data_IF_250554288195
#
_entry.id   IF_250554288195
#
_cell.length_a   1.000
_cell.length_b   1.000
_cell.length_c   1.000
_cell.angle_alpha   90.00
_cell.angle_beta   90.00
_cell.angle_gamma   90.00
#
_symmetry.space_group_name_H-M   'P 1'
#
loop_
_entity.id
_entity.type
_entity.pdbx_description
1 polymer ?
#
# COMPACT_ATOMS: atom_id res chain seq x y z
N UNK A 1 53.87 4.84 17.63
CA UNK A 1 53.68 5.10 19.25
C UNK A 1 52.11 6.02 18.68
N UNK A 2 50.88 5.90 18.33
CA UNK A 2 49.54 6.98 18.33
C UNK A 2 49.57 7.85 19.48
N UNK A 3 49.87 9.06 19.55
CA UNK A 3 50.31 10.25 20.51
C UNK A 3 48.63 10.11 21.35
N UNK A 4 48.79 10.09 22.55
CA UNK A 4 47.27 10.73 23.41
C UNK A 4 46.39 11.35 23.00
N UNK A 5 46.29 12.68 21.91
CA UNK A 5 45.88 13.70 21.47
C UNK A 5 44.81 13.06 20.44
N UNK A 6 45.68 12.51 19.63
CA UNK A 6 45.00 11.99 18.18
C UNK A 6 43.63 10.91 18.99
N UNK A 7 43.65 10.55 20.03
CA UNK A 7 42.66 9.62 20.20
C UNK A 7 41.61 10.48 21.28
N UNK A 8 42.08 11.41 21.88
CA UNK A 8 41.00 12.21 22.50
C UNK A 8 39.97 13.39 21.22
N UNK A 9 40.73 13.67 20.19
CA UNK A 9 40.54 14.60 19.52
C UNK A 9 39.06 13.92 18.49
N UNK A 10 38.95 12.47 18.19
CA UNK A 10 38.68 11.30 17.89
C UNK A 10 37.48 10.95 18.17
N UNK A 11 37.61 10.81 19.61
CA UNK A 11 36.35 10.43 20.70
C UNK A 11 35.59 11.96 20.54
N UNK A 12 35.68 12.94 21.03
CA UNK A 12 35.16 14.34 20.87
C UNK A 12 34.74 14.77 19.78
N UNK A 13 35.00 14.25 18.19
CA UNK A 13 34.49 14.66 17.23
C UNK A 13 33.22 13.29 16.62
N UNK A 14 33.50 11.76 17.13
CA UNK A 14 32.36 10.64 17.09
C UNK A 14 31.16 11.35 18.25
N UNK A 15 31.45 11.71 19.96
CA UNK A 15 30.40 12.15 20.74
C UNK A 15 29.96 13.20 20.08
N UNK A 16 30.16 13.64 19.18
CA UNK A 16 29.65 15.55 18.64
C UNK A 16 28.59 15.41 17.56
N UNK A 17 29.00 14.04 16.30
CA UNK A 17 28.46 13.41 15.60
C UNK A 17 26.97 13.26 15.68
N UNK A 18 25.98 12.57 16.76
CA UNK A 18 24.65 12.25 16.93
C UNK A 18 23.82 13.85 17.17
N UNK A 19 24.67 14.53 18.31
CA UNK A 19 24.33 16.15 18.41
C UNK A 19 24.07 17.00 17.10
N UNK A 20 25.14 17.15 16.29
CA UNK A 20 25.39 17.50 15.20
C UNK A 20 23.91 17.07 13.96
N UNK A 21 24.02 16.05 14.02
CA UNK A 21 22.62 15.15 13.07
C UNK A 21 21.77 15.46 13.29
N UNK A 22 21.29 15.61 14.78
CA UNK A 22 19.78 15.93 15.83
C UNK A 22 19.53 17.88 15.23
N UNK A 23 20.61 18.38 15.46
CA UNK A 23 20.79 19.78 14.97
C UNK A 23 20.17 19.95 13.99
N UNK A 24 20.93 18.94 12.84
CA UNK A 24 20.62 19.43 11.26
C UNK A 24 19.04 18.98 11.33
N UNK A 25 18.52 18.24 12.00
CA UNK A 25 17.30 17.21 11.81
C UNK A 25 16.67 18.22 12.21
N UNK A 26 16.55 19.13 13.12
CA UNK A 26 15.22 19.90 14.10
C UNK A 26 15.59 21.61 12.79
N UNK A 27 16.53 21.71 12.42
CA UNK A 27 16.74 22.95 11.32
C UNK A 27 16.07 22.41 10.23
N UNK A 28 16.49 21.12 9.77
CA UNK A 28 15.47 20.76 8.32
C UNK A 28 13.90 20.75 8.52
N UNK A 29 13.63 20.10 9.93
CA UNK A 29 12.19 20.35 10.12
C UNK A 29 11.31 21.21 9.67
N UNK A 30 11.52 22.49 10.76
CA UNK A 30 11.57 23.74 10.22
C UNK A 30 11.81 24.61 8.69
N UNK A 31 12.76 23.55 8.12
CA UNK A 31 12.38 24.38 6.40
C UNK A 31 11.64 23.77 5.80
N UNK A 32 11.20 22.03 5.90
CA UNK A 32 9.99 21.84 5.97
C UNK A 32 8.78 22.28 5.92
N UNK A 33 8.53 23.08 7.20
CA UNK A 33 6.92 23.16 7.50
C UNK A 33 7.38 24.90 6.70
N UNK A 34 8.36 25.58 6.37
CA UNK A 34 8.31 26.04 5.76
C UNK A 34 8.14 26.39 4.04
N UNK A 35 8.52 25.44 3.58
CA UNK A 35 8.50 24.48 2.31
C UNK A 35 6.85 23.82 1.95
N UNK A 36 6.35 23.35 2.86
CA UNK A 36 4.75 22.92 2.72
C UNK A 36 4.23 24.17 2.76
N UNK A 37 3.90 25.13 3.69
CA UNK A 37 3.27 26.34 4.04
C UNK A 37 3.32 27.31 2.76
N UNK A 38 4.30 27.28 1.88
CA UNK A 38 4.90 27.76 0.21
C UNK A 38 4.09 27.17 -0.54
N UNK A 39 3.19 28.27 -1.56
CA UNK A 39 2.46 27.64 -2.63
C UNK A 39 3.38 27.32 -3.96
N UNK A 40 4.30 28.42 -4.05
CA UNK A 40 5.54 28.07 -5.72
C UNK A 40 5.99 26.87 -5.01
N UNK A 41 6.17 26.05 -5.77
CA UNK A 41 6.99 24.79 -5.49
C UNK A 41 8.32 25.20 -5.69
N UNK A 42 8.61 25.91 -6.85
CA UNK A 42 10.70 26.71 -7.15
C UNK A 42 10.30 27.35 -5.87
N UNK A 43 9.96 28.27 -5.03
CA UNK A 43 10.73 29.07 -3.66
C UNK A 43 10.70 27.94 -2.75
N UNK A 44 9.50 27.10 -2.51
CA UNK A 44 10.16 25.67 -1.89
C UNK A 44 11.07 25.07 -1.24
N UNK A 45 11.40 25.03 -2.82
CA UNK A 45 12.50 24.22 -3.04
C UNK A 45 13.59 24.85 -2.33
N UNK A 46 13.94 26.29 -2.69
CA UNK A 46 14.51 27.17 -1.95
C UNK A 46 14.87 27.28 -0.47
N UNK A 47 14.31 26.68 0.52
CA UNK A 47 14.25 26.53 1.40
C UNK A 47 14.97 25.12 2.20
N UNK A 48 15.05 24.07 1.13
CA UNK A 48 15.79 22.66 1.28
C UNK A 48 16.80 22.90 0.45
N UNK A 49 17.35 23.69 -0.09
CA UNK A 49 18.48 23.72 -1.11
C UNK A 49 19.89 23.60 -0.36
N UNK A 50 20.06 24.25 0.48
CA UNK A 50 21.26 24.17 1.52
C UNK A 50 21.67 23.43 2.13
N UNK A 51 21.18 22.10 2.19
CA UNK A 51 20.77 20.96 3.06
C UNK A 51 21.63 19.91 2.47
N UNK A 52 22.72 19.20 3.39
CA UNK A 52 23.25 17.93 2.53
C UNK A 52 22.53 17.31 3.42
N UNK A 53 22.18 15.49 2.29
CA UNK A 53 21.74 14.43 3.12
C UNK A 53 22.65 13.80 3.63
N UNK A 54 23.68 13.80 2.97
CA UNK A 54 24.50 12.92 3.84
C UNK A 54 24.89 13.22 5.10
N UNK A 55 24.61 14.71 5.91
CA UNK A 55 25.23 14.94 7.21
C UNK A 55 23.27 14.41 7.80
N UNK A 56 22.71 14.25 7.72
CA UNK A 56 21.20 13.80 8.36
C UNK A 56 21.61 12.58 8.28
N UNK A 57 20.43 12.24 9.77
CA UNK A 57 20.03 11.08 10.19
C UNK A 57 18.79 10.28 9.05
N UNK A 58 18.78 9.08 9.01
CA UNK A 58 18.43 8.01 7.87
C UNK A 58 17.28 8.65 7.55
N UNK A 59 16.13 8.74 8.75
CA UNK A 59 14.87 9.65 8.49
C UNK A 59 14.74 10.77 8.08
N UNK A 60 15.72 11.51 8.60
CA UNK A 60 15.51 13.10 8.25
C UNK A 60 16.09 13.46 6.67
N UNK A 61 16.92 12.57 5.97
CA UNK A 61 17.23 12.42 4.92
C UNK A 61 16.23 11.83 3.94
N UNK A 62 15.84 10.70 4.66
CA UNK A 62 14.64 10.68 3.29
C UNK A 62 13.26 11.82 3.51
N UNK A 63 12.83 12.53 4.68
CA UNK A 63 12.19 13.24 4.58
C UNK A 63 12.64 14.45 3.49
N UNK A 64 14.36 14.54 3.51
CA UNK A 64 14.66 15.85 2.32
C UNK A 64 14.46 15.16 1.10
N UNK A 65 15.11 14.39 0.85
CA UNK A 65 15.26 13.44 -0.61
C UNK A 65 13.41 13.16 -1.06
N UNK A 66 12.66 13.28 -0.64
CA UNK A 66 10.85 12.58 -0.54
C UNK A 66 10.70 14.52 -1.11
N UNK A 67 10.72 14.93 0.35
CA UNK A 67 10.29 16.48 -0.10
C UNK A 67 10.80 17.02 -1.42
N UNK A 68 12.42 17.01 -1.54
CA UNK A 68 12.93 17.36 -3.27
C UNK A 68 12.42 17.24 -4.39
N UNK A 69 12.29 15.95 -4.04
CA UNK A 69 11.93 15.20 -5.23
C UNK A 69 10.31 15.50 -5.62
N UNK A 70 9.52 15.36 -4.39
CA UNK A 70 8.27 15.84 -5.24
C UNK A 70 7.63 17.22 -5.01
N UNK A 71 8.56 18.15 -4.60
CA UNK A 71 8.26 19.72 -5.23
C UNK A 71 9.00 19.99 -6.63
N UNK A 72 9.88 18.95 -6.73
CA UNK A 72 10.53 19.27 -8.25
C UNK A 72 9.28 18.69 -9.04
N UNK A 73 8.78 17.52 -8.83
CA UNK A 73 7.63 17.51 -9.96
C UNK A 73 6.96 18.29 -9.52
N UNK A 74 5.63 18.86 -8.73
CA UNK A 74 5.53 20.00 -8.51
C UNK A 74 5.24 21.21 -9.45
N UNK A 75 6.86 21.86 -9.34
CA UNK A 75 7.35 22.68 -10.16
C UNK A 75 6.92 22.20 -11.87
N UNK A 76 7.61 20.97 -11.74
CA UNK A 76 6.96 20.89 -13.49
C UNK A 76 5.84 20.56 -13.90
N UNK A 77 4.73 20.43 -13.05
CA UNK A 77 3.40 20.68 -12.88
C UNK A 77 2.41 22.09 -12.93
N UNK A 78 2.80 22.64 -12.26
CA UNK A 78 2.81 23.93 -12.06
C UNK A 78 3.47 24.96 -13.89
N UNK A 79 4.09 24.31 -13.89
CA UNK A 79 4.81 24.46 -15.17
C UNK A 79 3.97 24.35 -16.76
N UNK A 80 2.82 23.34 -16.55
CA UNK A 80 1.94 23.16 -17.53
C UNK A 80 0.78 23.81 -17.15
N UNK A 81 0.69 24.88 -15.91
CA UNK A 81 -0.66 25.76 -15.54
C UNK A 81 -1.53 24.80 -15.25
N UNK A 82 -1.39 23.94 -14.35
CA UNK A 82 -2.42 22.77 -13.53
C UNK A 82 -1.68 23.22 -11.79
N UNK A 83 -2.68 23.20 -11.14
CA UNK A 83 -2.34 22.88 -9.77
C UNK A 83 -1.94 21.73 -9.03
N UNK A 84 -0.99 21.50 -8.86
CA UNK A 84 -0.54 20.04 -7.95
C UNK A 84 -1.48 19.41 -6.84
N UNK A 85 -2.07 20.53 -6.40
CA UNK A 85 -2.50 19.88 -4.50
C UNK A 85 -4.23 19.82 -5.30
N UNK A 86 -4.40 20.35 -6.66
CA UNK A 86 -6.13 20.54 -6.97
C UNK A 86 -6.16 18.78 -6.98
N UNK A 87 -7.06 18.31 -7.24
CA UNK A 87 -7.08 16.89 -7.91
C UNK A 87 -7.88 17.28 -9.34
N UNK A 88 -7.22 16.46 -10.17
CA UNK A 88 -6.85 17.58 -11.57
C UNK A 88 -8.20 16.96 -11.82
N UNK A 89 -8.68 17.58 -13.16
CA UNK A 89 -10.00 16.76 -13.75
C UNK A 89 -9.06 15.89 -14.95
N UNK A 90 -9.72 15.02 -15.71
CA UNK A 90 -9.37 13.98 -16.50
C UNK A 90 -8.82 14.70 -17.34
N UNK A 91 -7.35 14.13 -17.77
CA UNK A 91 -6.44 14.51 -18.46
C UNK A 91 -5.86 13.62 -19.62
N UNK A 92 -6.04 13.81 -20.88
CA UNK A 92 -4.54 13.40 -21.66
C UNK A 92 -3.57 13.75 -21.95
N UNK A 93 -3.43 14.35 -21.15
CA UNK A 93 -1.73 15.05 -21.45
C UNK A 93 -1.01 14.02 -21.04
N UNK A 94 -0.03 13.01 -21.54
CA UNK A 94 0.70 11.73 -21.28
C UNK A 94 2.01 12.69 -20.58
N UNK A 95 2.69 13.85 -20.86
CA UNK A 95 3.99 14.26 -20.36
C UNK A 95 2.84 14.45 -18.64
N UNK A 96 1.54 15.33 -18.49
CA UNK A 96 0.97 15.81 -16.95
C UNK A 96 0.55 14.40 -16.67
N UNK A 97 0.39 12.86 -17.23
CA UNK A 97 0.12 12.09 -17.03
C UNK A 97 1.03 11.02 -15.97
N UNK A 98 1.94 11.27 -16.76
CA UNK A 98 3.52 10.82 -16.02
C UNK A 98 4.17 11.49 -14.82
N UNK A 99 3.81 12.59 -14.77
CA UNK A 99 4.09 13.59 -13.55
C UNK A 99 3.04 13.37 -12.41
N UNK A 100 2.19 13.54 -12.62
CA UNK A 100 0.97 12.99 -11.45
C UNK A 100 1.52 11.57 -10.79
N UNK A 101 2.25 10.47 -11.87
CA UNK A 101 2.16 9.37 -11.30
C UNK A 101 3.56 9.32 -10.17
N UNK A 102 4.34 10.11 -11.68
CA UNK A 102 5.51 10.38 -10.56
C UNK A 102 5.88 11.03 -9.50
N UNK A 103 4.46 11.90 -9.23
CA UNK A 103 4.07 12.61 -7.62
C UNK A 103 3.77 11.39 -6.80
N UNK A 104 3.21 10.86 -6.80
CA UNK A 104 2.29 9.89 -6.33
C UNK A 104 3.37 8.40 -5.77
N UNK A 105 4.30 8.01 -7.04
CA UNK A 105 4.88 7.07 -6.68
C UNK A 105 6.03 6.99 -6.29
N UNK A 106 7.24 7.97 -7.05
CA UNK A 106 8.48 7.92 -7.88
C UNK A 106 9.16 7.63 -8.86
N UNK A 107 9.86 7.37 -9.06
CA UNK A 107 10.73 7.90 -10.60
C UNK A 107 11.00 6.82 -11.42
N UNK A 108 11.38 6.53 -12.00
CA UNK A 108 11.61 5.30 -13.08
C UNK A 108 10.67 4.36 -13.46
N UNK A 109 10.01 4.94 -13.59
CA UNK A 109 8.34 4.06 -14.80
C UNK A 109 7.94 4.77 -15.68
N UNK A 110 7.91 4.29 -16.80
CA UNK A 110 7.17 4.94 -18.05
C UNK A 110 5.71 4.48 -17.76
N UNK A 111 4.18 5.11 -18.33
CA UNK A 111 3.33 4.77 -18.49
C UNK A 111 3.02 3.73 -19.04
N UNK A 112 3.68 3.23 -20.66
CA UNK A 112 4.03 1.91 -21.09
C UNK A 112 4.87 0.82 -20.40
N UNK A 113 5.66 0.98 -19.44
CA UNK A 113 6.29 -0.03 -18.75
C UNK A 113 5.51 -0.37 -17.42
N UNK A 114 4.61 0.65 -16.93
CA UNK A 114 3.59 0.28 -16.23
C UNK A 114 2.08 -0.22 -16.61
N UNK A 115 1.80 -0.26 -18.24
CA UNK A 115 0.69 -0.72 -18.67
C UNK A 115 1.44 -2.46 -19.31
N UNK A 116 2.34 -2.81 -19.76
CA UNK A 116 2.71 -3.92 -19.52
C UNK A 116 3.03 -5.04 -18.72
N UNK A 117 3.59 -4.37 -18.06
CA UNK A 117 3.88 -4.61 -16.42
C UNK A 117 2.74 -5.48 -15.57
N UNK A 118 1.83 -4.42 -15.82
CA UNK A 118 0.61 -5.04 -15.04
C UNK A 118 -0.48 -5.82 -15.72
N UNK A 119 -0.59 -5.70 -17.32
CA UNK A 119 -0.57 -7.05 -17.75
C UNK A 119 -0.13 -8.19 -17.58
N UNK A 120 0.99 -8.15 -17.47
CA UNK A 120 1.82 -9.67 -17.40
C UNK A 120 1.39 -10.06 -16.01
N UNK A 121 1.14 -9.11 -15.09
CA UNK A 121 0.56 -9.70 -13.87
C UNK A 121 -0.56 -10.43 -13.56
N UNK A 122 -1.29 -9.51 -14.16
CA UNK A 122 -3.14 -10.11 -14.33
C UNK A 122 -2.85 -11.21 -15.27
N UNK A 123 -2.62 -11.47 -16.09
CA UNK A 123 -2.17 -12.82 -16.94
C UNK A 123 -1.62 -14.21 -15.91
N UNK A 124 -0.66 -13.43 -15.08
CA UNK A 124 -0.30 -14.49 -14.12
C UNK A 124 -1.10 -14.82 -13.07
N UNK A 125 -1.94 -14.08 -12.69
CA UNK A 125 -3.22 -14.60 -11.45
C UNK A 125 -4.34 -14.84 -12.14
N UNK A 126 -4.39 -14.94 -13.82
CA UNK A 126 -5.87 -15.72 -13.98
C UNK A 126 -5.07 -17.05 -14.33
N UNK A 127 -3.65 -17.28 -14.30
CA UNK A 127 -3.47 -18.81 -14.63
C UNK A 127 -3.47 -19.35 -13.32
N UNK A 128 -3.33 -18.43 -12.12
CA UNK A 128 -2.83 -19.41 -10.96
C UNK A 128 -4.37 -19.59 -10.64
N UNK A 129 -5.67 -18.73 -10.82
CA UNK A 129 -7.07 -18.65 -10.41
C UNK A 129 -7.35 -20.31 -11.34
N UNK A 130 -7.17 -20.13 -12.43
CA UNK A 130 -7.69 -21.00 -13.54
C UNK A 130 -7.07 -22.53 -12.55
N UNK A 131 -5.98 -22.72 -12.36
CA UNK A 131 -5.25 -24.00 -11.65
C UNK A 131 -6.37 -24.62 -10.60
N UNK A 132 -6.47 -23.26 -9.48
CA UNK A 132 -7.27 -23.27 -7.97
C UNK A 132 -8.54 -23.53 -8.07
N UNK A 133 -9.43 -23.42 -9.74
CA UNK A 133 -10.83 -23.05 -9.58
C UNK A 133 -10.83 -24.67 -10.34
N UNK A 134 -9.87 -25.08 -11.23
CA UNK A 134 -10.19 -26.47 -11.66
C UNK A 134 -9.28 -27.83 -10.26
N UNK A 135 -8.76 -27.39 -9.04
CA UNK A 135 -8.51 -27.82 -7.78
C UNK A 135 -9.68 -28.08 -6.83
N UNK A 136 -10.99 -27.09 -6.82
CA UNK A 136 -12.14 -27.17 -6.89
C UNK A 136 -13.28 -27.50 -7.44
N UNK A 137 -13.41 -27.86 -8.63
CA UNK A 137 -14.37 -28.52 -9.58
C UNK A 137 -14.76 -27.71 -10.42
N UNK A 138 -14.33 -26.58 -10.69
CA UNK A 138 -14.90 -25.63 -11.68
C UNK A 138 -13.60 -25.38 -12.61
N UNK A 139 -13.85 -26.08 -13.33
CA UNK A 139 -13.16 -26.62 -15.06
C UNK A 139 -13.93 -25.65 -16.23
N UNK A 140 -12.52 -25.47 -16.53
CA UNK A 140 -12.79 -24.46 -18.01
C UNK A 140 -13.84 -23.12 -18.21
N UNK A 141 -14.29 -22.89 -16.67
CA UNK A 141 -14.57 -21.53 -16.97
C UNK A 141 -13.60 -20.26 -17.05
N UNK A 142 -13.85 -19.02 -17.54
CA UNK A 142 -12.84 -17.67 -17.90
C UNK A 142 -12.57 -17.35 -16.08
N UNK A 143 -12.14 -16.57 -15.65
CA UNK A 143 -11.59 -16.03 -14.31
C UNK A 143 -12.77 -15.29 -13.59
N UNK A 144 -13.33 -14.24 -14.63
CA UNK A 144 -14.76 -13.86 -14.06
C UNK A 144 -16.03 -14.95 -13.90
N UNK A 145 -15.87 -15.49 -14.35
CA UNK A 145 -17.08 -16.68 -14.47
C UNK A 145 -16.71 -17.81 -13.36
N UNK A 146 -15.66 -18.21 -13.09
CA UNK A 146 -15.42 -18.78 -12.17
C UNK A 146 -15.20 -18.15 -10.97
N UNK A 147 -15.18 -16.97 -10.81
CA UNK A 147 -15.67 -16.18 -9.40
C UNK A 147 -17.26 -15.63 -8.99
N UNK A 148 -17.67 -15.34 -10.68
CA UNK A 148 -19.49 -15.40 -10.21
C UNK A 148 -19.79 -16.49 -9.72
N UNK A 149 -19.44 -17.74 -10.10
CA UNK A 149 -19.84 -19.16 -9.54
C UNK A 149 -19.24 -19.48 -7.81
N UNK A 150 -18.58 -19.13 -7.75
CA UNK A 150 -18.01 -18.51 -6.15
C UNK A 150 -18.85 -17.87 -5.21
N UNK A 151 -19.24 -16.69 -5.95
CA UNK A 151 -20.22 -15.31 -5.31
C UNK A 151 -21.65 -15.50 -5.12
N UNK A 152 -22.27 -16.73 -6.23
CA UNK A 152 -23.19 -17.49 -6.21
C UNK A 152 -23.57 -18.64 -5.10
N UNK A 153 -22.21 -19.20 -4.72
CA UNK A 153 -22.51 -19.82 -4.15
C UNK A 153 -23.02 -19.74 -2.62
N UNK A 154 -24.10 -20.48 -2.38
CA UNK A 154 -24.54 -19.98 -1.41
C UNK A 154 -23.90 -20.99 0.30
N UNK A 155 -23.25 -22.07 -0.11
CA UNK A 155 -22.01 -22.38 0.89
C UNK A 155 -21.05 -20.96 1.75
N UNK A 156 -20.82 -20.55 0.33
CA UNK A 156 -19.97 -19.55 0.69
C UNK A 156 -20.22 -18.36 1.75
N UNK A 157 -21.83 -18.13 1.51
CA UNK A 157 -22.34 -16.41 2.14
C UNK A 157 -22.39 -16.92 3.79
N UNK A 158 -22.94 -15.98 4.33
CA UNK A 158 -23.19 -15.71 6.15
C UNK A 158 -25.24 -15.33 5.49
N UNK A 159 -25.55 -15.91 6.73
CA UNK A 159 -26.86 -15.92 6.48
C UNK A 159 -27.13 -14.11 6.99
N UNK A 160 -27.92 -13.86 6.68
CA UNK A 160 -28.37 -11.83 6.42
C UNK A 160 -28.91 -12.01 8.08
N UNK A 161 -28.08 -12.22 9.05
CA UNK A 161 -28.49 -12.11 10.58
C UNK A 161 -27.63 -11.70 11.65
N UNK A 162 -27.80 -11.18 12.89
CA UNK A 162 -26.62 -10.93 13.49
C UNK A 162 -25.66 -12.41 13.45
N UNK A 163 -26.16 -13.61 14.12
CA UNK A 163 -25.53 -14.48 13.67
C UNK A 163 -24.18 -14.99 12.78
N UNK A 164 -25.36 -14.22 11.31
CA UNK A 164 -24.08 -14.54 10.43
C UNK A 164 -22.92 -13.52 10.69
N UNK A 165 -23.09 -12.02 11.05
CA UNK A 165 -22.00 -11.27 11.15
C UNK A 165 -21.37 -11.53 11.92
N UNK A 166 -21.52 -12.04 13.18
CA UNK A 166 -20.61 -12.75 14.78
C UNK A 166 -19.43 -13.57 13.84
N UNK A 167 -20.64 -14.68 13.21
CA UNK A 167 -19.56 -15.58 12.19
C UNK A 167 -18.92 -14.90 11.58
N UNK A 168 -18.57 -14.15 10.59
CA UNK A 168 -17.88 -13.47 9.61
C UNK A 168 -16.80 -12.77 10.38
N UNK A 169 -16.98 -12.16 11.23
CA UNK A 169 -15.94 -11.42 12.66
C UNK A 169 -15.40 -12.55 12.98
N UNK A 170 -15.52 -13.46 13.74
CA UNK A 170 -15.13 -14.90 14.10
C UNK A 170 -13.97 -15.35 12.84
N UNK A 171 -14.81 -15.52 12.04
CA UNK A 171 -13.63 -16.55 10.82
C UNK A 171 -12.45 -15.34 10.50
N UNK A 172 -12.75 -13.86 10.39
CA UNK A 172 -11.45 -13.06 10.02
C UNK A 172 -10.84 -13.23 11.61
N UNK A 173 -11.24 -13.27 12.69
CA UNK A 173 -10.03 -13.50 13.86
C UNK A 173 -9.48 -14.61 13.68
N UNK A 174 -9.67 -15.75 13.16
CA UNK A 174 -9.00 -17.27 13.22
C UNK A 174 -8.06 -16.96 12.03
N UNK A 175 -8.46 -16.27 10.91
CA UNK A 175 -7.50 -16.22 10.20
C UNK A 175 -6.64 -14.92 10.73
N UNK A 176 -6.58 -13.94 11.41
CA UNK A 176 -5.89 -12.89 11.88
C UNK A 176 -5.12 -13.52 12.99
N UNK A 177 -5.27 -15.16 13.62
CA UNK A 177 -4.44 -15.41 14.58
C UNK A 177 -2.90 -16.50 13.75
N UNK A 178 -3.96 -16.97 12.84
CA UNK A 178 -2.57 -17.21 11.89
C UNK A 178 -1.70 -16.96 10.98
N UNK A 179 -2.38 -15.42 10.46
CA UNK A 179 -1.29 -14.68 9.82
C UNK A 179 -0.41 -13.71 11.37
N UNK A 180 -0.95 -13.54 12.40
CA UNK A 180 0.04 -12.92 13.36
C UNK A 180 1.00 -13.92 13.66
N UNK A 181 1.01 -15.33 13.78
CA UNK A 181 2.00 -16.46 14.23
C UNK A 181 3.01 -16.09 12.95
N UNK A 182 3.06 -15.64 11.72
CA UNK A 182 3.65 -15.56 10.85
C UNK A 182 4.38 -14.24 10.68
N UNK A 183 4.44 -13.10 11.00
CA UNK A 183 4.77 -12.27 11.49
C UNK A 183 6.36 -12.06 11.70
N UNK A 184 6.25 -13.14 12.39
CA UNK A 184 8.21 -12.85 12.81
C UNK A 184 9.18 -13.78 12.05
N UNK A 185 8.54 -14.34 10.78
CA UNK A 185 8.93 -15.42 9.90
C UNK A 185 9.21 -14.72 9.00
N UNK A 186 8.06 -13.92 8.57
CA UNK A 186 7.70 -12.59 7.21
C UNK A 186 8.82 -11.51 7.34
N UNK A 187 8.51 -10.67 8.52
CA UNK A 187 9.44 -9.03 8.55
C UNK A 187 9.90 -9.20 9.47
N UNK A 188 10.15 -10.21 10.66
CA UNK A 188 10.76 -10.03 11.46
C UNK A 188 10.61 -9.23 13.03
N UNK A 189 11.17 -8.72 14.21
CA UNK A 189 10.94 -8.12 15.16
C UNK A 189 9.89 -7.02 14.98
N UNK A 190 8.28 -7.00 15.23
CA UNK A 190 7.32 -5.39 15.14
C UNK A 190 7.14 -5.19 16.73
N UNK A 191 7.10 -3.96 16.96
CA UNK A 191 6.22 -3.48 18.16
C UNK A 191 5.21 -4.17 18.62
N UNK A 192 5.24 -4.72 19.67
CA UNK A 192 4.34 -5.95 20.15
C UNK A 192 2.71 -5.64 20.44
N UNK A 193 2.58 -4.27 20.68
CA UNK A 193 1.33 -3.92 20.23
C UNK A 193 0.62 -3.70 19.03
N UNK A 194 1.74 -3.41 17.88
CA UNK A 194 1.55 -3.82 16.57
C UNK A 194 0.63 -5.33 16.63
N UNK A 195 0.58 -6.47 16.87
CA UNK A 195 -0.04 -7.31 17.00
C UNK A 195 -1.51 -7.54 17.68
N UNK A 196 -1.55 -6.46 18.52
CA UNK A 196 -2.69 -6.49 19.85
C UNK A 196 -3.95 -5.67 18.87
N UNK A 197 -4.04 -6.29 18.10
CA UNK A 197 -5.57 -6.04 17.13
C UNK A 197 -6.30 -7.03 16.61
N UNK A 198 -7.89 -6.53 16.65
CA UNK A 198 -9.08 -7.01 15.92
C UNK A 198 -10.00 -6.72 15.22
N UNK A 199 -10.48 -7.84 14.04
CA UNK A 199 -11.91 -7.66 13.38
C UNK A 199 -12.80 -7.35 14.53
N UNK A 200 -13.05 -6.15 14.64
CA UNK A 200 -14.64 -5.78 15.40
C UNK A 200 -16.03 -6.00 14.50
N UNK A 201 -16.78 -6.40 15.16
CA UNK A 201 -18.40 -6.12 14.80
C UNK A 201 -18.71 -4.69 15.08
N UNK A 202 -19.03 -3.65 13.99
CA UNK A 202 -19.62 -2.65 14.15
C UNK A 202 -20.63 -2.33 15.23
N UNK A 203 -20.86 -1.75 15.99
CA UNK A 203 -21.55 -0.96 17.28
C UNK A 203 -22.76 -0.76 16.13
N UNK A 204 -24.14 -0.24 16.53
CA UNK A 204 -25.21 0.82 16.33
C UNK A 204 -24.56 2.19 15.91
N UNK A 205 -24.28 2.62 16.87
CA UNK A 205 -22.81 3.85 17.04
C UNK A 205 -21.63 4.10 16.08
N UNK A 206 -21.19 3.46 15.90
CA UNK A 206 -19.79 3.04 14.55
C UNK A 206 -20.71 3.05 13.78
N UNK A 207 -22.36 2.35 13.16
CA UNK A 207 -22.56 2.60 11.91
C UNK A 207 -22.77 4.20 11.86
N UNK A 208 -23.75 4.78 12.99
CA UNK A 208 -24.12 5.87 12.77
C UNK A 208 -23.45 6.79 12.45
N UNK A 209 -22.18 6.91 12.93
CA UNK A 209 -21.07 7.58 12.70
C UNK A 209 -20.15 7.17 11.78
N UNK A 210 -20.48 6.48 10.89
CA UNK A 210 -19.86 6.03 9.06
C UNK A 210 -18.22 5.33 9.59
N UNK A 211 -18.01 4.94 11.03
CA UNK A 211 -17.13 4.22 11.55
C UNK A 211 -16.49 2.40 10.49
N UNK A 212 -17.75 2.08 9.99
CA UNK A 212 -17.61 0.49 9.01
C UNK A 212 -16.57 1.55 8.05
N UNK A 213 -15.35 -0.30 7.66
CA UNK A 213 -14.33 -0.10 7.16
C UNK A 213 -13.15 0.42 7.70
N UNK A 214 -13.36 1.48 9.20
CA UNK A 214 -12.31 1.96 9.45
C UNK A 214 -11.14 1.29 10.23
N UNK A 215 -10.06 1.91 10.37
CA UNK A 215 -8.84 1.30 11.73
C UNK A 215 -9.13 2.35 12.43
N UNK A 216 -8.59 1.81 13.40
CA UNK A 216 -8.22 1.79 14.58
C UNK A 216 -6.74 1.46 14.90
N UNK A 217 -5.40 2.54 14.63
CA UNK A 217 -4.26 1.69 15.02
C UNK A 217 -3.74 1.25 16.69
N UNK A 218 -3.48 0.39 16.69
CA UNK A 218 -2.69 0.16 17.93
C UNK A 218 -2.01 0.88 18.50
N UNK A 219 -1.66 1.06 19.68
CA UNK A 219 -0.90 1.68 20.62
C UNK A 219 -0.36 1.29 21.95
N UNK A 220 0.87 2.02 22.17
CA UNK A 220 1.17 1.15 24.06
C UNK A 220 -0.25 1.14 25.06
N UNK A 221 -0.51 -0.01 25.44
CA UNK A 221 -1.49 -0.03 26.11
C UNK A 221 -3.38 -0.37 25.92
N UNK A 222 -3.42 0.35 24.34
CA UNK A 222 -4.81 0.43 23.92
C UNK A 222 -4.32 -0.01 22.67
N UNK A 223 -5.28 -1.59 21.97
CA UNK A 223 -5.78 -2.41 21.51
C UNK A 223 -6.14 -1.77 20.17
N UNK A 224 -5.85 -1.45 18.88
CA UNK A 224 -5.95 -1.36 17.83
C UNK A 224 -7.26 -2.62 17.41
N UNK A 225 -7.89 -2.03 15.77
CA UNK A 225 -8.73 -2.93 15.47
C UNK A 225 -9.22 -2.49 13.57
N UNK A 226 -10.21 -3.38 13.13
CA UNK A 226 -11.06 -2.87 11.71
C UNK A 226 -12.52 -3.46 11.87
N UNK A 227 -12.99 -2.67 12.10
CA UNK A 227 -14.53 -2.36 11.85
C UNK A 227 -14.60 -2.40 10.86
N UNK A 228 -15.46 -4.42 10.71
CA UNK A 228 -15.81 -4.65 9.37
C UNK A 228 -17.03 -4.29 8.50
N UNK A 229 -17.21 -3.55 7.82
CA UNK A 229 -18.35 -3.27 6.83
C UNK A 229 -18.90 -4.88 6.32
N UNK A 230 -20.10 -4.52 7.85
CA UNK A 230 -21.10 -6.10 7.59
C UNK A 230 -22.45 -5.65 7.09
N UNK A 231 -22.91 -4.34 6.09
CA UNK A 231 -24.15 -4.34 6.17
C UNK A 231 -24.61 -4.95 4.66
N UNK A 232 -24.07 -5.67 4.08
CA UNK A 232 -24.65 -6.64 3.26
C UNK A 232 -24.04 -7.70 3.75
N UNK A 233 -24.20 -8.82 4.85
CA UNK A 233 -23.14 -9.66 4.75
C UNK A 233 -23.17 -10.55 4.46
N UNK A 234 -24.60 -10.70 3.67
CA UNK A 234 -25.02 -12.36 2.64
C UNK A 234 -24.18 -11.62 1.63
N UNK A 235 -23.86 -11.00 0.83
CA UNK A 235 -23.06 -10.07 -0.12
C UNK A 235 -21.32 -10.43 0.21
N UNK A 236 -20.66 -10.98 1.18
CA UNK A 236 -19.52 -11.06 1.59
C UNK A 236 -18.92 -12.08 2.05
N UNK A 237 -19.03 -13.16 0.73
CA UNK A 237 -18.70 -14.75 0.72
C UNK A 237 -17.18 -14.73 1.48
N UNK A 238 -17.40 -15.77 2.09
CA UNK A 238 -15.98 -16.48 3.27
C UNK A 238 -14.99 -16.21 2.61
N UNK A 239 -14.76 -16.79 1.08
CA UNK A 239 -13.77 -17.02 0.80
C UNK A 239 -12.99 -15.66 0.77
N UNK A 240 -13.44 -14.58 0.30
CA UNK A 240 -13.29 -13.30 0.59
C UNK A 240 -12.42 -12.65 1.46
N UNK A 241 -12.96 -13.02 2.79
CA UNK A 241 -12.52 -12.09 3.78
C UNK A 241 -11.03 -12.69 4.04
N UNK A 242 -9.90 -13.50 4.08
CA UNK A 242 -8.69 -13.84 4.69
C UNK A 242 -7.36 -12.61 4.13
N UNK A 243 -8.38 -12.30 2.59
CA UNK A 243 -7.00 -11.55 2.08
C UNK A 243 -7.17 -9.90 2.62
N UNK A 244 -8.63 -9.79 2.59
CA UNK A 244 -8.68 -8.73 3.64
C UNK A 244 -8.41 -8.75 5.19
N UNK A 245 -8.23 -9.91 6.04
CA UNK A 245 -7.21 -9.67 7.17
C UNK A 245 -6.06 -9.77 7.12
N UNK A 246 -5.33 -10.03 5.98
CA UNK A 246 -3.73 -9.76 5.60
C UNK A 246 -3.99 -8.00 5.25
N UNK A 247 -4.31 -7.87 4.72
CA UNK A 247 -4.72 -6.35 4.17
C UNK A 247 -4.22 -5.49 5.00
N UNK A 248 -5.90 -5.45 5.61
CA UNK A 248 -6.65 -4.48 6.91
C UNK A 248 -5.61 -4.25 8.52
N UNK A 249 -5.58 -5.85 8.66
CA UNK A 249 -4.52 -5.72 9.85
C UNK A 249 -3.49 -6.05 9.87
N UNK A 250 -3.13 -7.81 9.76
CA UNK A 250 -1.88 -7.84 9.94
C UNK A 250 -1.66 -9.63 8.59
N UNK A 251 -0.28 -8.95 8.46
CA UNK A 251 0.67 -8.18 8.56
C UNK A 251 0.79 -6.82 7.79
N UNK A 252 -0.28 -6.61 7.15
CA UNK A 252 -0.74 -5.15 6.18
C UNK A 252 -0.61 -4.24 7.03
N UNK A 253 -1.49 -3.50 7.36
CA UNK A 253 -1.65 -1.85 7.52
C UNK A 253 -1.17 -1.89 9.01
N UNK A 254 -1.45 -2.65 9.82
CA UNK A 254 -2.04 -2.90 11.26
C UNK A 254 0.16 -2.73 11.86
N UNK A 255 0.41 -3.87 11.04
CA UNK A 255 2.03 -3.34 11.31
C UNK A 255 2.90 -2.31 10.77
N UNK A 256 2.50 -1.67 9.23
CA UNK A 256 3.22 -1.08 8.68
C UNK A 256 2.90 0.11 9.19
N UNK A 257 1.72 0.69 9.68
CA UNK A 257 1.37 2.08 10.07
C UNK A 257 2.02 2.40 11.62
N UNK A 258 2.11 1.68 12.70
CA UNK A 258 2.57 1.60 13.56
C UNK A 258 3.89 1.80 13.89
N UNK A 259 4.35 1.35 12.70
CA UNK A 259 6.26 1.30 12.90
C UNK A 259 5.81 2.66 11.99
N UNK A 260 5.39 3.46 10.75
CA UNK A 260 5.37 4.47 10.53
C UNK A 260 5.39 5.87 11.58
N UNK A 261 4.27 5.14 12.24
CA UNK A 261 4.25 6.70 13.24
C UNK A 261 5.06 6.77 14.68
N UNK A 262 6.03 5.47 14.78
CA UNK A 262 7.24 5.81 15.44
C UNK A 262 8.46 6.61 14.66
N UNK A 263 8.24 6.12 13.28
CA UNK A 263 9.28 6.76 13.02
C UNK A 263 9.26 8.46 12.27
N UNK A 264 8.17 8.80 12.60
CA UNK A 264 7.69 9.93 12.85
C UNK A 264 8.00 11.03 11.40
N UNK A 265 7.62 10.50 10.44
CA UNK A 265 7.79 11.43 9.14
C UNK A 265 7.28 12.09 8.90
N UNK A 266 8.42 13.02 8.55
CA UNK A 266 7.53 14.73 8.08
C UNK A 266 6.44 14.72 7.18
N UNK A 267 5.22 16.02 7.63
CA UNK A 267 3.52 15.22 6.75
C UNK A 267 4.26 15.39 4.85
N UNK A 268 5.22 16.21 4.80
CA UNK A 268 5.35 15.90 2.96
C UNK A 268 5.47 14.47 2.27
N UNK A 269 5.75 13.52 3.17
CA UNK A 269 5.83 12.18 2.97
C UNK A 269 4.75 11.45 2.95
N UNK A 270 3.24 12.33 3.32
CA UNK A 270 2.11 11.64 3.52
C UNK A 270 2.11 11.55 1.65
N UNK A 271 2.44 13.40 1.68
CA UNK A 271 2.09 14.04 0.19
C UNK A 271 2.48 13.53 -1.47
N UNK A 272 3.77 13.05 -0.96
CA UNK A 272 4.63 12.59 -2.07
C UNK A 272 5.32 11.43 -2.49
N UNK A 273 4.67 10.46 -0.99
CA UNK A 273 4.94 9.00 -1.16
C UNK A 273 3.31 8.48 -0.69
N UNK A 274 2.21 9.04 -0.76
CA UNK A 274 1.23 8.27 -0.23
C UNK A 274 0.95 6.61 -0.64
N UNK A 275 1.28 6.65 -1.64
CA UNK A 275 1.05 5.35 -2.02
C UNK A 275 2.12 3.91 -1.48
N UNK A 276 2.74 4.04 -0.38
CA UNK A 276 3.53 3.42 0.09
C UNK A 276 2.65 2.02 0.86
N UNK A 277 1.71 2.58 1.91
CA UNK A 277 1.35 1.63 2.91
C UNK A 277 0.44 0.58 2.13
N UNK A 278 -0.78 1.22 1.16
CA UNK A 278 -1.28 0.30 0.17
C UNK A 278 -0.54 -0.52 -0.85
N UNK A 279 0.73 0.20 -1.31
CA UNK A 279 1.48 -1.00 -2.34
C UNK A 279 2.29 -1.94 -0.33
N UNK A 280 2.58 -1.94 0.37
CA UNK A 280 3.25 -2.49 1.90
C UNK A 280 1.98 -3.77 1.39
N UNK A 281 0.23 -3.52 1.96
CA UNK A 281 -0.29 -3.95 2.12
C UNK A 281 -0.87 -5.47 1.42
N UNK A 282 -0.91 -4.75 -0.13
CA UNK A 282 -0.61 -5.54 -1.31
C UNK A 282 0.31 -6.25 -1.49
N UNK A 283 1.63 -5.87 -1.20
CA UNK A 283 2.63 -6.80 -1.58
C UNK A 283 2.80 -7.78 -0.81
N UNK A 284 2.78 -7.84 0.67
CA UNK A 284 2.19 -8.77 1.81
C UNK A 284 1.48 -10.03 1.57
N UNK A 285 0.29 -9.48 1.28
CA UNK A 285 -0.66 -10.20 1.07
C UNK A 285 -0.09 -11.21 -0.20
N UNK A 286 0.51 -10.64 -1.37
CA UNK A 286 1.15 -11.73 -2.40
C UNK A 286 2.07 -12.75 -1.82
N UNK A 287 3.22 -12.05 -0.97
CA UNK A 287 4.03 -13.15 0.21
C UNK A 287 3.17 -14.27 0.77
N UNK A 288 2.40 -13.98 1.40
CA UNK A 288 1.86 -14.80 2.60
C UNK A 288 1.38 -15.56 1.46
N UNK A 289 0.92 -15.73 0.18
CA UNK A 289 0.20 -16.67 -0.84
C UNK A 289 1.34 -17.47 -1.43
N UNK A 290 2.23 -16.96 -1.23
CA UNK A 290 3.84 -17.55 -1.77
C UNK A 290 3.93 -18.36 -0.94
N UNK A 291 4.12 -18.21 0.68
CA UNK A 291 4.67 -19.09 1.53
C UNK A 291 3.35 -19.96 1.88
N UNK A 292 2.67 -20.37 1.17
CA UNK A 292 1.77 -21.13 1.40
C UNK A 292 0.86 -20.85 2.67
N UNK A 293 0.39 -19.68 3.16
CA UNK A 293 -0.40 -19.19 4.06
C UNK A 293 -1.64 -19.27 3.56
N UNK A 294 -2.54 -19.79 2.50
CA UNK A 294 -3.44 -20.36 2.40
C UNK A 294 -3.93 -21.92 1.93
N UNK A 295 -2.35 -22.52 2.11
CA UNK A 295 -2.56 -23.84 1.91
C UNK A 295 -3.71 -24.86 2.15
N UNK A 296 -4.13 -24.68 3.56
CA UNK A 296 -5.63 -25.57 4.32
C UNK A 296 -6.69 -25.06 3.09
N UNK A 297 -7.03 -23.52 2.51
CA UNK A 297 -7.86 -23.39 1.96
C UNK A 297 -7.90 -22.64 0.72
N UNK A 298 -7.69 -23.30 -0.21
CA UNK A 298 -7.82 -23.42 -1.57
C UNK A 298 -8.93 -21.87 -2.32
N UNK A 299 -10.09 -22.02 -1.53
CA UNK A 299 -11.11 -20.89 -1.70
C UNK A 299 -10.50 -19.38 -0.86
N UNK A 300 -9.67 -19.83 0.10
CA UNK A 300 -9.05 -18.23 0.45
C UNK A 300 -8.02 -18.10 0.00
N UNK A 301 -7.49 -18.87 -0.96
CA UNK A 301 -6.38 -18.50 -1.95
C UNK A 301 -6.21 -18.16 -3.16
N UNK A 302 -8.02 -17.88 -4.12
CA UNK A 302 -8.47 -17.70 -4.83
C UNK A 302 -9.06 -16.40 -4.49
N UNK A 303 -9.50 -16.24 -3.71
CA UNK A 303 -9.67 -14.63 -2.21
C UNK A 303 -8.78 -13.77 -2.55
N UNK A 304 -7.62 -14.26 -2.35
CA UNK A 304 -6.36 -13.65 -1.88
C UNK A 304 -6.22 -13.10 -4.09
N UNK A 305 -5.57 -13.91 -4.88
CA UNK A 305 -6.04 -13.80 -6.22
C UNK A 305 -7.32 -12.90 -6.78
N UNK A 306 -8.58 -12.98 -6.67
CA UNK A 306 -9.61 -11.84 -6.86
C UNK A 306 -8.91 -10.60 -6.27
N UNK A 307 -8.85 -10.49 -5.17
CA UNK A 307 -8.55 -9.05 -4.42
C UNK A 307 -7.10 -8.08 -5.30
N UNK A 308 -6.24 -9.12 -5.40
CA UNK A 308 -5.23 -8.73 -6.86
C UNK A 308 -5.46 -8.53 -7.71
N UNK A 309 -6.04 -9.41 -8.67
CA UNK A 309 -6.78 -8.84 -9.75
C UNK A 309 -8.02 -7.35 -9.83
N UNK A 310 -8.81 -7.21 -8.53
CA UNK A 310 -9.12 -5.76 -8.38
C UNK A 310 -7.93 -4.92 -8.67
N UNK A 311 -6.91 -4.71 -7.62
CA UNK A 311 -6.07 -3.86 -7.38
C UNK A 311 -4.96 -3.86 -8.80
N UNK A 312 -4.77 -4.86 -9.91
CA UNK A 312 -4.32 -4.81 -10.89
C UNK A 312 -5.55 -4.11 -12.09
N UNK A 313 -6.88 -4.32 -11.58
CA UNK A 313 -7.50 -4.28 -12.60
C UNK A 313 -8.07 -2.95 -12.60
N UNK A 314 -8.06 -1.97 -11.55
CA UNK A 314 -8.20 -0.75 -11.12
C UNK A 314 -6.95 0.01 -11.96
N UNK A 315 -5.68 -0.30 -11.11
CA UNK A 315 -4.43 0.11 -12.23
C UNK A 315 -4.74 -0.05 -13.97
N UNK A 316 -5.34 -0.79 -14.22
CA UNK A 316 -5.15 -0.98 -15.63
C UNK A 316 -6.61 -0.05 -16.52
N UNK A 317 -7.51 0.22 -15.50
CA UNK A 317 -8.77 0.48 -15.66
C UNK A 317 -8.41 2.37 -15.64
N UNK A 318 -7.33 2.74 -14.41
CA UNK A 318 -6.54 4.01 -14.84
C UNK A 318 -6.40 4.17 -15.34
N UNK A 319 -5.54 3.55 -16.00
CA UNK A 319 -4.37 3.79 -17.36
C UNK A 319 -5.21 3.78 -18.61
N UNK A 320 -6.18 2.87 -18.52
CA UNK A 320 -7.06 2.77 -19.96
C UNK A 320 -8.01 4.72 -19.81
N UNK A 321 -8.64 4.99 -18.81
CA UNK A 321 -9.43 5.90 -18.83
C UNK A 321 -8.53 7.36 -19.42
N UNK A 322 -7.29 7.30 -18.40
CA UNK A 322 -7.00 8.71 -18.41
C UNK A 322 -5.71 8.74 -19.57
N UNK A 323 -5.19 7.60 -20.14
CA UNK A 323 -4.12 7.40 -20.99
C UNK A 323 -5.03 6.93 -22.47
N UNK A 324 -5.58 6.38 -22.28
CA UNK A 324 -5.83 5.41 -23.81
C UNK A 324 -7.17 5.90 -23.80
N UNK A 325 -8.18 6.84 -23.20
CA UNK A 325 -9.60 7.50 -23.72
C UNK A 325 -10.37 6.49 -23.81
N UNK A 326 -10.48 5.68 -22.85
CA UNK A 326 -11.56 3.88 -22.64
C UNK A 326 -12.93 4.77 -21.96
N UNK A 327 -14.23 4.14 -22.42
CA UNK A 327 -14.95 4.76 -21.67
C UNK A 327 -15.23 4.46 -20.37
N UNK A 328 -16.02 4.62 -19.14
CA UNK A 328 -16.04 4.04 -18.33
C UNK A 328 -16.72 2.78 -17.91
N UNK A 329 -17.42 2.11 -19.09
CA UNK A 329 -18.32 1.12 -19.77
C UNK A 329 -17.51 0.49 -20.31
N UNK A 330 -16.49 0.70 -21.10
CA UNK A 330 -15.61 -0.47 -21.07
C UNK A 330 -14.58 -0.85 -20.43
N UNK A 331 -14.20 0.05 -19.51
CA UNK A 331 -13.43 -0.29 -18.20
C UNK A 331 -13.89 -1.34 -17.46
N UNK A 332 -15.43 -1.13 -16.98
CA UNK A 332 -16.01 -1.75 -16.12
C UNK A 332 -16.27 -3.05 -16.91
N UNK A 333 -16.58 -3.06 -18.11
CA UNK A 333 -16.73 -4.96 -18.67
C UNK A 333 -15.25 -5.25 -18.71
N UNK A 334 -14.19 -4.56 -18.80
CA UNK A 334 -12.65 -5.77 -18.54
C UNK A 334 -12.66 -6.01 -17.28
N UNK A 335 -13.37 -5.37 -15.69
CA UNK A 335 -13.04 -5.55 -14.41
C UNK A 335 -14.25 -6.70 -14.51
N UNK A 336 -14.98 -6.98 -14.89
CA UNK A 336 -16.27 -7.80 -14.92
C UNK A 336 -15.77 -9.37 -15.45
N UNK A 337 -15.29 -9.05 -16.64
CA UNK A 337 -14.17 -10.57 -17.50
C UNK A 337 -13.10 -10.97 -16.54
N UNK A 338 -12.38 -9.64 -15.62
CA UNK A 338 -11.35 -10.63 -14.76
C UNK A 338 -11.72 -11.53 -12.93
N UNK A 339 -12.51 -10.39 -13.11
CA UNK A 339 -13.49 -10.86 -11.68
C UNK A 339 -14.47 -11.43 -11.34
N UNK A 340 -15.80 -11.28 -12.40
CA UNK A 340 -17.12 -11.68 -12.46
C UNK A 340 -18.00 -10.22 -11.69
N UNK A 341 -18.91 -10.54 -10.77
CA UNK A 341 -19.28 -9.49 -10.25
C UNK A 341 -18.63 -8.87 -9.18
N UNK A 342 -19.18 -7.52 -9.08
CA UNK A 342 -18.37 -6.90 -7.70
C UNK A 342 -18.86 -7.16 -6.38
N UNK A 343 -17.33 -6.78 -5.86
CA UNK A 343 -17.66 -6.89 -4.41
C UNK A 343 -18.49 -5.72 -3.62
N UNK A 344 -19.44 -6.43 -2.93
CA UNK A 344 -20.92 -5.52 -2.28
C UNK A 344 -20.21 -4.08 -1.70
N UNK A 345 -19.04 -3.93 -1.24
CA UNK A 345 -19.05 -3.28 -0.66
C UNK A 345 -17.50 -2.14 -1.11
N UNK A 346 -17.11 -2.64 -2.31
CA UNK A 346 -16.80 -2.33 -3.28
C UNK A 346 -17.09 -2.14 -5.06
N UNK A 347 -18.29 -1.42 -4.97
CA UNK A 347 -18.76 -1.53 -6.37
C UNK A 347 -17.57 -0.86 -7.59
N UNK A 348 -17.94 -1.50 -9.03
CA UNK A 348 -17.24 -1.11 -9.57
C UNK A 348 -17.49 0.16 -10.18
N UNK A 349 -18.95 0.32 -10.36
CA UNK A 349 -19.38 1.88 -10.72
C UNK A 349 -18.89 3.05 -10.14
N UNK A 350 -18.97 2.81 -8.49
CA UNK A 350 -18.33 3.86 -7.18
C UNK A 350 -17.16 4.10 -7.67
N UNK A 351 -15.79 2.62 -7.84
CA UNK A 351 -14.75 3.13 -8.01
C UNK A 351 -14.61 3.83 -8.95
N UNK A 352 -14.74 3.62 -10.08
CA UNK A 352 -14.03 3.87 -11.62
C UNK A 352 -14.60 5.22 -11.79
N UNK A 353 -15.78 5.70 -10.65
CA UNK A 353 -15.89 7.02 -10.64
C UNK A 353 -15.03 7.98 -10.04
N UNK A 354 -14.45 7.23 -8.92
CA UNK A 354 -13.29 8.20 -8.39
C UNK A 354 -12.10 7.86 -9.09
N UNK A 355 -11.65 6.69 -9.81
CA UNK A 355 -10.60 6.23 -10.93
C UNK A 355 -10.48 7.42 -11.78
N UNK A 356 -11.80 8.26 -12.07
CA UNK A 356 -11.84 8.91 -13.61
C UNK A 356 -11.60 10.62 -12.99
N UNK A 357 -11.53 11.14 -11.22
CA UNK A 357 -11.43 12.17 -10.71
C UNK A 357 -9.65 12.28 -10.19
N UNK A 358 -9.00 10.82 -10.10
CA UNK A 358 -7.69 10.88 -9.04
C UNK A 358 -6.60 10.30 -10.32
N UNK A 359 -6.63 10.85 -11.36
CA UNK A 359 -5.48 10.26 -12.30
C UNK A 359 -4.31 9.86 -11.74
N UNK A 360 -3.63 8.30 -11.78
CA UNK A 360 -2.37 7.56 -11.95
C UNK A 360 -2.16 6.99 -10.70
N UNK A 361 -3.69 7.33 -9.17
CA UNK A 361 -3.48 6.69 -7.92
C UNK A 361 -3.42 5.45 -8.12
N UNK A 362 -4.50 4.94 -8.74
CA UNK A 362 -4.67 3.08 -8.87
C UNK A 362 -3.47 1.98 -9.49
N UNK A 363 -2.98 3.12 -10.21
CA UNK A 363 -1.50 2.94 -10.69
C UNK A 363 -0.46 2.71 -10.41
N UNK A 364 -0.31 3.87 -9.62
CA UNK A 364 0.76 4.51 -8.57
C UNK A 364 0.68 2.75 -7.52
N UNK A 365 -0.23 3.21 -6.61
CA UNK A 365 -0.55 1.90 -5.27
C UNK A 365 -0.37 0.67 -6.14
N UNK A 366 -0.65 0.38 -7.24
CA UNK A 366 0.08 -1.37 -7.65
C UNK A 366 1.08 -1.43 -8.42
N UNK A 367 1.88 -0.21 -8.22
CA UNK A 367 3.23 -0.18 -9.03
C UNK A 367 4.11 0.31 -8.06
N UNK A 368 3.60 0.73 -6.66
CA UNK A 368 4.58 0.60 -5.67
C UNK A 368 4.41 -0.72 -4.82
N UNK A 369 3.28 -1.88 -4.69
CA UNK A 369 3.64 -3.03 -4.59
C UNK A 369 4.29 -4.23 -5.20
N UNK A 370 4.45 -3.74 -6.84
CA UNK A 370 5.26 -4.43 -7.83
C UNK A 370 6.68 -4.18 -7.18
N UNK A 371 7.38 -2.85 -6.85
CA UNK A 371 8.79 -2.60 -6.48
C UNK A 371 8.92 -3.24 -4.83
N UNK A 372 8.20 -3.18 -4.20
CA UNK A 372 8.09 -4.27 -2.89
C UNK A 372 8.27 -5.44 -3.35
N UNK A 373 7.92 -6.29 -4.02
CA UNK A 373 7.72 -7.64 -4.59
C UNK A 373 9.39 -7.88 -5.02
N UNK A 374 9.27 -7.22 -6.48
CA UNK A 374 10.62 -6.59 -6.85
C UNK A 374 11.85 -6.86 -6.26
N UNK A 375 11.56 -6.06 -4.89
CA UNK A 375 12.83 -5.93 -3.86
C UNK A 375 12.81 -7.25 -2.75
N UNK A 376 11.60 -8.06 -3.08
CA UNK A 376 11.45 -9.24 -2.03
C UNK A 376 12.26 -10.28 -3.20
N UNK A 377 12.06 -10.02 -4.31
CA UNK A 377 12.10 -11.65 -4.99
C UNK A 377 13.73 -12.30 -4.74
N UNK A 378 13.61 -13.67 -4.95
CA UNK A 378 14.43 -14.42 -4.18
C UNK A 378 15.13 -14.36 -2.96
N UNK A 379 14.09 -13.62 -2.16
CA UNK A 379 14.31 -13.57 -0.52
C UNK A 379 13.65 -14.70 0.17
N UNK A 380 14.21 -15.36 1.21
CA UNK A 380 13.38 -16.15 1.92
C UNK A 380 14.31 -15.97 3.77
N UNK A 381 13.54 -16.25 4.79
CA UNK A 381 14.15 -16.20 5.57
C UNK A 381 15.20 -14.81 6.73
N UNK A 382 16.60 -14.75 6.49
CA UNK A 382 16.77 -14.06 7.15
C UNK A 382 17.04 -12.74 6.18
N UNK A 383 17.22 -13.11 5.24
CA UNK A 383 17.28 -11.81 4.01
C UNK A 383 16.27 -11.33 3.56
N UNK A 384 15.08 -12.54 3.49
CA UNK A 384 13.46 -11.34 3.37
C UNK A 384 13.14 -10.62 4.40
N UNK A 385 13.44 -11.16 5.79
CA UNK A 385 13.07 -10.50 7.33
C UNK A 385 13.89 -9.10 7.17
N UNK A 386 15.08 -9.20 6.83
CA UNK A 386 16.23 -7.90 6.84
C UNK A 386 15.37 -6.74 5.68
N UNK A 387 15.02 -7.03 4.26
CA UNK A 387 14.85 -6.36 3.44
C UNK A 387 13.29 -5.80 3.98
N UNK A 388 12.70 -6.43 4.50
CA UNK A 388 10.96 -5.78 5.16
C UNK A 388 11.51 -5.00 6.27
N UNK A 389 12.10 -4.66 6.66
CA UNK A 389 12.67 -4.07 8.46
C UNK A 389 13.14 -3.08 7.78
N UNK A 390 13.92 -3.04 6.32
CA UNK A 390 14.97 -1.90 5.85
C UNK A 390 14.03 -1.30 5.34
N UNK A 391 12.68 -1.75 4.69
CA UNK A 391 11.54 -0.65 4.12
C UNK A 391 10.60 -0.32 4.61
N UNK A 392 10.74 -0.91 5.93
CA UNK A 392 9.26 -0.10 7.40
C UNK A 392 10.17 0.79 7.83
N UNK A 393 11.41 0.28 8.84
CA UNK A 393 11.73 1.60 9.49
C UNK A 393 11.60 2.47 9.81
N UNK A 394 12.04 3.21 8.86
CA UNK A 394 11.85 4.40 8.52
C UNK A 394 10.03 5.31 7.86
N UNK A 395 9.48 4.39 7.73
CA UNK A 395 8.34 4.55 7.17
C UNK A 395 7.96 4.95 5.81
N UNK A 396 6.93 5.87 5.10
CA UNK A 396 6.61 5.55 3.85
C UNK A 396 7.68 5.85 2.74
N UNK A 397 7.78 5.70 1.83
CA UNK A 397 9.07 5.97 0.80
C UNK A 397 8.49 5.61 -0.73
N UNK A 398 9.30 6.33 -1.12
CA UNK A 398 9.00 6.91 -3.11
C UNK A 398 9.95 5.56 -3.23
N UNK A 399 9.25 4.83 -4.28
CA UNK A 399 9.56 3.49 -4.89
C UNK A 399 11.01 3.81 -5.72
N UNK A 400 12.10 4.43 -5.74
CA UNK A 400 13.41 4.80 -6.33
C UNK A 400 13.90 4.40 -5.12
N UNK A 401 13.47 4.65 -4.02
CA UNK A 401 13.99 4.30 -2.11
C UNK A 401 13.98 3.42 -1.85
N UNK A 402 12.96 2.08 -2.24
CA UNK A 402 12.45 0.88 -1.98
C UNK A 402 13.47 0.20 -2.97
N UNK A 403 13.90 0.59 -4.04
CA UNK A 403 14.65 0.37 -5.17
C UNK A 403 16.35 -0.40 -4.50
N UNK A 404 16.50 1.04 -4.17
CA UNK A 404 17.85 1.81 -3.38
C UNK A 404 17.92 0.11 -2.31
N UNK A 405 16.81 0.18 -1.22
CA UNK A 405 17.07 -0.91 0.12
C UNK A 405 17.21 -1.69 -0.07
N UNK A 406 16.44 -2.04 -1.28
CA UNK A 406 16.39 -3.62 -2.11
C UNK A 406 18.15 -4.58 -2.45
N UNK A 407 18.79 -3.06 -2.66
CA UNK A 407 20.26 -3.78 -3.27
C UNK A 407 21.45 -3.58 -2.10
N UNK A 408 21.03 -3.20 -0.79
CA UNK A 408 21.62 -3.71 0.71
C UNK A 408 20.78 -4.68 1.60
#
# INVERSE_FOLDING_TARGET
MTTRRAVLAGGAALALLPWRARAASDALRAALDAARAERDPVTALRFLASFDAAALSPAARLDLVTARAGLAVDAAIVARGVDPRAKPSATRDAGLLTLLLRRKLGDGVTLDAAAHRLERERVRCEVQAARLFAAIGISGATTGAGFTRLWQDERELYPDSDAGRDAAVADMNRWLAMFSAQVPALIGPVPRYALDVAAIRPSATDIAAGRIGARTLPTPGHPGGYRVDLTHVHDRPRWTLPSVVAHELVPGHMVQLPIEAIADPHPMRPDYAPCFPEGWSIAIEQRIAQDGGYAHDRRAALGQLHWRLFRIGRALADLAIHRDGQSIDEARARLVAWQGEPVAFAPFDADLARIAQDPMTRTAEMLAALAIEDGAQRRSGAALRRYHQAILKDGRMRREEIARRARH
#
